data_IF_374509637396
#
_entry.id   IF_374509637396
#
_cell.length_a   1.000
_cell.length_b   1.000
_cell.length_c   1.000
_cell.angle_alpha   90.00
_cell.angle_beta   90.00
_cell.angle_gamma   90.00
#
_symmetry.space_group_name_H-M   'P 1'
#
loop_
_entity.id
_entity.type
_entity.pdbx_description
1 polymer ?
#
# COMPACT_ATOMS: atom_id res chain seq x y z
N UNK A 1 10.24 -20.06 12.80
CA UNK A 1 11.38 -19.80 13.96
C UNK A 1 10.92 -19.32 14.89
N UNK A 2 11.10 -19.90 16.09
CA UNK A 2 9.91 -19.45 17.01
C UNK A 2 11.29 -18.52 17.65
N UNK A 3 10.95 -17.16 18.07
CA UNK A 3 11.42 -16.10 18.39
C UNK A 3 12.06 -16.89 19.81
N UNK A 4 13.01 -16.66 19.95
CA UNK A 4 14.21 -17.27 20.91
C UNK A 4 14.26 -16.46 22.57
N UNK A 5 12.28 -16.32 22.43
CA UNK A 5 12.40 -15.78 24.23
C UNK A 5 13.09 -16.71 24.80
N UNK A 6 13.83 -16.12 26.07
CA UNK A 6 14.92 -16.74 27.22
C UNK A 6 14.09 -17.66 27.35
N UNK A 7 14.80 -18.56 27.41
CA UNK A 7 14.37 -20.39 27.58
C UNK A 7 15.03 -20.46 29.12
N UNK A 8 13.73 -20.31 29.66
CA UNK A 8 13.75 -20.72 31.10
C UNK A 8 14.39 -21.51 31.94
N UNK A 9 13.94 -22.94 30.90
CA UNK A 9 15.15 -23.89 31.43
C UNK A 9 16.62 -23.93 31.68
N UNK A 10 17.33 -22.95 30.41
CA UNK A 10 18.59 -22.50 30.57
C UNK A 10 18.96 -22.40 32.00
N UNK A 11 20.08 -22.63 32.49
CA UNK A 11 20.66 -22.26 33.59
C UNK A 11 20.62 -20.88 34.17
N UNK A 12 20.56 -19.97 35.24
CA UNK A 12 20.61 -18.55 35.04
C UNK A 12 22.32 -18.15 34.89
N UNK A 13 23.02 -18.94 34.74
CA UNK A 13 24.85 -18.51 34.15
C UNK A 13 24.48 -18.18 32.51
N UNK A 14 23.84 -19.40 31.66
CA UNK A 14 23.75 -19.39 30.49
C UNK A 14 22.79 -18.04 30.44
N UNK A 15 21.61 -17.97 30.74
CA UNK A 15 21.09 -16.65 30.55
C UNK A 15 21.65 -15.34 30.71
N UNK A 16 22.30 -15.25 31.88
CA UNK A 16 23.01 -14.28 31.95
C UNK A 16 24.35 -13.95 31.29
N UNK A 17 25.00 -15.01 30.44
CA UNK A 17 25.75 -14.65 29.34
C UNK A 17 25.58 -14.53 28.03
N UNK A 18 24.11 -14.46 28.02
CA UNK A 18 23.55 -14.22 26.69
C UNK A 18 22.86 -13.21 26.28
N UNK A 19 23.19 -12.00 27.52
CA UNK A 19 22.70 -10.83 27.37
C UNK A 19 23.68 -9.60 27.03
N UNK A 20 23.10 -8.85 26.14
CA UNK A 20 24.43 -8.54 25.45
C UNK A 20 24.88 -7.52 26.29
N UNK A 21 26.12 -7.07 25.82
CA UNK A 21 27.14 -6.46 27.35
C UNK A 21 27.22 -7.01 28.73
N UNK A 22 26.52 -7.70 29.08
CA UNK A 22 27.05 -8.57 30.42
C UNK A 22 28.85 -8.99 30.43
N UNK A 23 28.96 -8.40 31.57
CA UNK A 23 30.36 -8.94 32.23
C UNK A 23 29.59 -9.23 33.86
N UNK A 24 30.34 -10.05 34.02
CA UNK A 24 30.32 -10.81 35.98
C UNK A 24 30.25 -10.00 36.62
N UNK A 25 30.00 -9.31 37.36
CA UNK A 25 30.55 -8.24 38.98
C UNK A 25 30.27 -6.66 38.54
N UNK A 26 29.88 -6.70 36.74
CA UNK A 26 30.28 -4.88 36.42
C UNK A 26 28.82 -4.34 35.91
N UNK A 27 28.88 -3.23 36.60
CA UNK A 27 27.11 -2.89 35.99
C UNK A 27 26.82 -2.70 34.19
N UNK A 28 25.39 -2.75 34.38
CA UNK A 28 25.31 -2.55 32.65
C UNK A 28 25.50 -1.57 31.74
N UNK A 29 26.29 -1.63 30.36
CA UNK A 29 26.99 -0.69 29.54
C UNK A 29 26.19 -0.73 28.59
N UNK A 30 26.03 0.70 27.94
CA UNK A 30 24.97 0.67 26.77
C UNK A 30 25.09 -0.21 25.36
N UNK A 31 24.09 -0.50 24.70
CA UNK A 31 23.79 -1.05 23.82
C UNK A 31 24.10 -0.49 22.37
N UNK A 32 24.92 0.15 22.28
CA UNK A 32 25.32 1.01 21.02
C UNK A 32 25.64 0.26 19.44
N UNK A 33 25.94 -1.22 19.75
CA UNK A 33 26.03 -2.19 18.89
C UNK A 33 24.93 -3.06 17.98
N UNK A 34 23.68 -2.68 19.09
CA UNK A 34 22.39 -3.36 18.12
C UNK A 34 21.69 -2.39 17.93
N UNK A 35 20.77 -2.37 16.88
CA UNK A 35 20.23 -1.91 16.16
C UNK A 35 18.69 -2.25 15.99
N UNK A 36 17.34 -1.69 16.22
CA UNK A 36 16.07 -1.64 16.46
C UNK A 36 15.65 -3.42 15.17
N UNK A 37 16.49 -3.08 14.45
CA UNK A 37 16.51 -4.18 13.10
C UNK A 37 16.75 -5.33 13.84
N UNK A 38 17.56 -5.52 14.40
CA UNK A 38 18.64 -6.69 15.07
C UNK A 38 17.43 -7.56 16.27
N UNK A 39 17.06 -6.49 16.71
CA UNK A 39 15.82 -6.97 18.06
C UNK A 39 14.56 -7.30 17.48
N UNK A 40 14.56 -6.63 16.28
CA UNK A 40 12.49 -6.48 15.48
C UNK A 40 12.25 -7.77 15.82
N UNK A 41 12.48 -9.33 15.04
CA UNK A 41 12.36 -9.87 15.36
C UNK A 41 12.10 -10.85 16.13
N UNK A 42 12.85 -10.45 17.03
CA UNK A 42 12.61 -11.40 19.12
C UNK A 42 11.45 -10.42 19.67
N UNK A 43 11.27 -8.82 19.61
CA UNK A 43 10.33 -8.60 19.97
C UNK A 43 8.89 -8.57 19.11
N UNK A 44 8.55 -8.55 18.39
CA UNK A 44 7.36 -8.81 17.22
C UNK A 44 6.97 -9.22 16.20
N UNK A 45 8.24 -10.77 16.28
CA UNK A 45 8.00 -12.01 15.71
C UNK A 45 8.28 -12.03 14.22
N UNK A 46 8.47 -11.28 13.70
CA UNK A 46 9.12 -11.11 12.59
C UNK A 46 9.79 -9.96 12.06
N UNK A 47 10.50 -10.02 10.93
CA UNK A 47 11.04 -8.77 10.31
C UNK A 47 9.58 -7.91 9.52
N UNK A 48 9.55 -6.65 9.07
CA UNK A 48 8.53 -6.11 8.70
C UNK A 48 8.94 -5.42 7.30
N UNK A 49 8.65 -5.29 6.41
CA UNK A 49 9.02 -4.35 5.57
C UNK A 49 8.55 -4.54 4.29
N UNK A 50 8.03 -3.80 3.19
CA UNK A 50 8.23 -3.93 1.65
C UNK A 50 8.16 -2.72 0.80
N UNK A 51 9.58 -1.99 1.35
CA UNK A 51 10.10 -0.93 0.23
C UNK A 51 10.39 -1.20 -1.15
N UNK A 52 10.03 -1.85 -2.22
CA UNK A 52 9.80 -2.48 -3.15
C UNK A 52 8.45 -2.73 -4.16
N UNK A 53 8.15 -2.46 -4.98
CA UNK A 53 6.86 -2.43 -5.64
C UNK A 53 7.20 -3.96 -6.71
N UNK A 54 8.71 -4.79 -6.61
CA UNK A 54 8.47 -5.41 -7.70
C UNK A 54 9.17 -6.33 -7.06
N UNK A 55 10.20 -6.42 -6.04
CA UNK A 55 10.68 -7.31 -5.37
C UNK A 55 9.77 -8.48 -5.16
N UNK A 56 10.48 -9.97 -4.75
CA UNK A 56 9.14 -11.02 -4.43
C UNK A 56 8.20 -10.82 -3.51
N UNK A 57 7.30 -10.56 -3.31
CA UNK A 57 5.85 -10.31 -2.59
C UNK A 57 5.71 -11.87 -1.49
N UNK A 58 6.17 -11.19 -0.12
CA UNK A 58 6.01 -12.56 0.85
C UNK A 58 5.03 -12.72 1.21
N UNK A 59 4.32 -11.61 1.43
CA UNK A 59 3.18 -11.35 2.89
C UNK A 59 1.96 -10.40 2.56
N UNK A 60 1.14 -10.56 2.33
CA UNK A 60 -0.13 -9.58 2.40
C UNK A 60 -1.06 -9.14 3.28
N UNK A 61 -1.68 -8.29 3.27
CA UNK A 61 -2.99 -7.87 4.49
C UNK A 61 -4.05 -7.44 3.35
N UNK A 62 -5.19 -8.21 3.30
CA UNK A 62 -6.50 -8.44 3.03
C UNK A 62 -7.29 -7.90 3.92
N UNK A 63 -8.68 -6.85 3.18
CA UNK A 63 -9.83 -6.68 4.36
C UNK A 63 -10.82 -7.64 3.59
N UNK A 64 -11.57 -8.57 3.75
CA UNK A 64 -12.84 -9.07 3.38
C UNK A 64 -14.06 -8.06 3.26
N UNK A 65 -14.68 -7.55 2.12
CA UNK A 65 -15.52 -6.53 2.04
C UNK A 65 -16.77 -6.64 2.08
N UNK A 66 -17.28 -6.01 2.52
CA UNK A 66 -18.58 -5.91 3.28
C UNK A 66 -20.01 -6.18 2.28
N UNK A 67 -20.58 -6.89 2.16
CA UNK A 67 -22.29 -7.44 1.70
C UNK A 67 -23.03 -6.96 1.55
N UNK A 68 -23.45 -5.79 2.60
CA UNK A 68 -23.81 -4.36 3.01
C UNK A 68 -23.39 -3.85 1.65
N UNK A 69 -25.09 -3.48 0.97
CA UNK A 69 -25.27 -1.93 0.36
C UNK A 69 -25.15 -0.73 0.76
N UNK A 70 -24.98 0.20 0.11
CA UNK A 70 -24.81 1.69 0.16
C UNK A 70 -25.03 2.32 1.85
N UNK A 71 -24.89 2.83 2.54
CA UNK A 71 -25.68 3.56 3.76
C UNK A 71 -26.79 4.66 3.11
N UNK A 72 -27.24 4.84 4.63
CA UNK A 72 -28.60 5.53 4.08
C UNK A 72 -27.85 7.23 4.10
N UNK A 73 -26.51 7.91 4.33
CA UNK A 73 -26.26 8.78 4.14
C UNK A 73 -25.78 8.46 2.70
N UNK A 74 -25.14 7.84 1.99
CA UNK A 74 -24.49 7.51 0.69
C UNK A 74 -25.63 7.43 -0.41
N UNK A 75 -26.67 7.26 0.40
CA UNK A 75 -28.26 7.48 -0.72
C UNK A 75 -28.63 8.54 -0.31
N UNK A 76 -28.36 9.08 0.54
CA UNK A 76 -29.19 10.42 0.64
C UNK A 76 -28.51 11.89 -0.22
N UNK A 77 -26.98 11.96 -0.09
CA UNK A 77 -26.31 12.59 -1.12
C UNK A 77 -25.05 11.69 -2.20
N UNK A 78 -25.29 10.95 -3.13
CA UNK A 78 -24.75 10.34 -3.94
C UNK A 78 -24.06 11.23 -4.34
N UNK A 79 -23.71 12.46 -4.67
CA UNK A 79 -22.78 13.23 -5.31
C UNK A 79 -21.08 13.15 -3.91
N UNK A 80 -21.94 13.73 -2.99
CA UNK A 80 -20.86 13.57 -1.77
C UNK A 80 -20.07 12.50 -1.46
N UNK A 81 -21.02 11.30 -1.72
CA UNK A 81 -19.65 10.24 -2.15
C UNK A 81 -19.16 9.75 -3.15
N UNK A 82 -19.28 10.29 -4.01
CA UNK A 82 -18.90 10.14 -5.18
C UNK A 82 -17.17 9.29 -5.39
N UNK A 83 -16.60 8.46 -6.03
CA UNK A 83 -15.51 8.15 -6.58
C UNK A 83 -15.36 7.44 -7.55
N UNK A 84 -14.25 8.14 -8.41
CA UNK A 84 -13.90 7.88 -9.71
C UNK A 84 -15.17 7.88 -10.54
N UNK A 85 -16.28 9.04 -10.70
CA UNK A 85 -17.29 9.51 -11.18
C UNK A 85 -18.43 8.46 -11.14
N UNK A 86 -18.19 7.68 -10.04
CA UNK A 86 -19.41 6.41 -9.76
C UNK A 86 -19.76 6.89 -8.43
N UNK A 87 -21.05 6.26 -8.64
CA UNK A 87 -21.46 6.13 -6.78
C UNK A 87 -21.92 5.25 -6.06
N UNK A 88 -22.39 5.20 -4.71
CA UNK A 88 -22.49 4.20 -4.27
C UNK A 88 -23.43 2.80 -4.60
N UNK A 89 -24.30 3.48 -5.38
CA UNK A 89 -25.65 2.58 -5.79
C UNK A 89 -24.75 2.09 -7.39
N UNK A 90 -24.23 2.42 -7.84
CA UNK A 90 -23.39 1.72 -9.17
C UNK A 90 -22.33 0.76 -8.23
N UNK A 91 -22.38 0.58 -7.09
CA UNK A 91 -21.58 -0.34 -6.49
C UNK A 91 -21.95 -2.13 -7.05
N UNK A 92 -20.95 -2.98 -7.23
CA UNK A 92 -21.14 -4.30 -7.70
C UNK A 92 -21.83 -4.98 -6.52
N UNK A 93 -22.74 -5.87 -6.61
CA UNK A 93 -23.63 -6.24 -5.61
C UNK A 93 -22.48 -7.44 -4.50
N UNK A 94 -22.83 -7.56 -3.30
CA UNK A 94 -21.83 -7.70 -2.37
C UNK A 94 -21.17 -9.59 -2.63
N UNK A 95 -22.29 -10.16 -3.05
CA UNK A 95 -22.06 -11.65 -3.43
C UNK A 95 -20.74 -11.74 -4.21
N UNK A 96 -21.22 -10.66 -5.14
CA UNK A 96 -19.56 -10.73 -6.40
C UNK A 96 -18.57 -10.29 -6.41
N UNK A 97 -18.55 -9.45 -5.02
CA UNK A 97 -17.28 -8.49 -4.59
C UNK A 97 -16.40 -9.52 -3.34
N UNK A 98 -17.61 -10.29 -2.84
CA UNK A 98 -16.60 -11.24 -1.85
C UNK A 98 -16.49 -12.55 -2.91
N UNK A 99 -17.21 -13.09 -4.11
CA UNK A 99 -16.31 -14.03 -4.73
C UNK A 99 -14.95 -13.77 -5.29
N UNK A 100 -15.19 -12.37 -6.11
CA UNK A 100 -13.67 -11.64 -6.56
C UNK A 100 -12.80 -11.32 -5.60
N UNK A 101 -13.23 -11.32 -4.41
CA UNK A 101 -12.32 -11.38 -3.19
C UNK A 101 -11.70 -12.51 -2.93
N UNK A 102 -12.50 -13.53 -3.08
CA UNK A 102 -11.95 -15.13 -2.52
C UNK A 102 -10.87 -15.63 -4.10
N UNK A 103 -11.09 -15.29 -5.20
CA UNK A 103 -10.59 -15.45 -6.27
C UNK A 103 -9.08 -14.69 -5.89
N UNK A 104 -9.07 -13.51 -5.55
CA UNK A 104 -7.79 -13.09 -5.15
C UNK A 104 -7.04 -13.53 -3.96
N UNK A 105 -7.69 -13.84 -3.09
CA UNK A 105 -7.04 -14.81 -1.88
C UNK A 105 -6.50 -16.03 -2.63
N UNK A 106 -7.26 -16.54 -3.38
CA UNK A 106 -7.12 -18.51 -3.94
C UNK A 106 -5.53 -18.17 -4.44
N UNK A 107 -5.43 -17.15 -5.71
CA UNK A 107 -4.43 -16.37 -6.42
C UNK A 107 -3.22 -16.56 -5.60
N UNK A 108 -3.24 -15.75 -4.98
CA UNK A 108 -2.28 -15.23 -3.98
C UNK A 108 -1.49 -16.34 -3.22
N UNK A 109 -2.28 -17.12 -2.52
CA UNK A 109 -1.88 -18.69 -2.10
C UNK A 109 -1.32 -19.32 -3.23
N UNK A 110 -1.71 -19.93 -4.29
CA UNK A 110 -1.17 -20.15 -5.45
C UNK A 110 0.23 -19.59 -5.81
N UNK A 111 0.16 -19.06 -5.29
CA UNK A 111 1.57 -18.08 -6.15
C UNK A 111 2.76 -18.02 -5.00
N UNK A 112 2.36 -18.95 -3.56
CA UNK A 112 3.46 -18.45 -2.80
C UNK A 112 3.01 -17.75 -1.82
N UNK A 113 2.34 -16.84 -2.01
CA UNK A 113 1.94 -15.31 -0.39
C UNK A 113 1.14 -15.82 0.05
N UNK A 114 1.91 -15.71 1.69
CA UNK A 114 1.31 -15.52 2.96
C UNK A 114 0.12 -14.29 2.99
N UNK A 115 -1.14 -14.89 3.10
CA UNK A 115 -2.76 -13.71 3.03
C UNK A 115 -2.62 -13.93 4.73
N UNK A 116 -3.08 -12.51 5.06
CA UNK A 116 -3.34 -12.25 6.19
C UNK A 116 -5.11 -11.51 6.08
N UNK A 117 -5.67 -11.48 6.53
CA UNK A 117 -7.22 -11.42 6.62
C UNK A 117 -7.50 -10.66 7.62
N UNK A 118 -8.05 -9.23 7.56
CA UNK A 118 -8.63 -8.23 8.44
C UNK A 118 -10.23 -8.54 9.03
N UNK A 119 -10.68 -8.62 9.80
CA UNK A 119 -11.75 -8.41 9.75
C UNK A 119 -12.72 -7.04 11.38
N UNK A 120 -12.87 -6.20 10.65
CA UNK A 120 -13.55 -5.38 11.94
C UNK A 120 -14.82 -5.40 12.07
N UNK A 121 -15.51 -4.89 13.29
CA UNK A 121 -16.90 -4.78 13.71
C UNK A 121 -17.77 -4.04 13.31
N UNK A 122 -18.59 -4.01 12.81
CA UNK A 122 -19.73 -2.72 12.70
C UNK A 122 -19.20 -1.85 13.48
N UNK A 123 -18.96 -1.82 14.58
CA UNK A 123 -18.34 -1.07 15.47
C UNK A 123 -16.94 -0.17 15.39
N UNK A 124 -16.23 -1.32 14.75
CA UNK A 124 -15.06 -0.83 14.82
C UNK A 124 -14.69 0.02 12.90
N UNK A 125 -15.63 -0.09 12.05
CA UNK A 125 -16.21 0.19 10.78
C UNK A 125 -16.56 1.48 11.03
N UNK A 126 -17.42 2.38 12.06
CA UNK A 126 -17.77 3.64 12.12
C UNK A 126 -16.76 4.91 11.64
N UNK A 127 -17.12 6.09 11.11
CA UNK A 127 -16.32 6.54 10.99
C UNK A 127 -16.38 8.03 11.97
N UNK A 128 -15.68 8.79 12.76
CA UNK A 128 -15.66 10.19 13.15
C UNK A 128 -16.79 10.60 12.85
N UNK A 129 -17.32 10.58 11.34
CA UNK A 129 -18.36 11.72 10.52
C UNK A 129 -18.97 10.73 9.88
N UNK A 130 -19.17 9.76 9.67
CA UNK A 130 -20.24 8.91 8.71
C UNK A 130 -20.15 7.40 9.77
N UNK A 131 -21.30 6.68 9.74
CA UNK A 131 -22.00 5.78 9.89
C UNK A 131 -21.02 4.39 9.66
N UNK A 132 -20.29 4.71 8.08
CA UNK A 132 -19.56 3.55 7.64
C UNK A 132 -18.50 4.02 7.20
N UNK A 133 -17.46 4.50 7.69
CA UNK A 133 -16.04 4.79 7.32
C UNK A 133 -15.58 3.85 5.89
N UNK A 134 -15.05 4.31 4.76
CA UNK A 134 -15.02 3.87 3.21
C UNK A 134 -13.04 3.58 3.62
N UNK A 135 -13.13 2.60 3.21
CA UNK A 135 -11.02 2.37 3.22
C UNK A 135 -10.97 1.92 4.47
N UNK A 136 -11.42 0.40 4.56
CA UNK A 136 -11.08 -0.20 5.98
C UNK A 136 -9.86 -0.75 5.76
N UNK A 137 -8.84 -0.05 6.40
CA UNK A 137 -7.48 -0.27 6.81
C UNK A 137 -6.72 -1.41 5.95
N UNK A 138 -6.45 -0.96 4.58
CA UNK A 138 -5.26 -0.91 4.00
C UNK A 138 -4.32 -0.21 3.19
N UNK A 139 -4.64 1.28 4.13
CA UNK A 139 -4.09 2.59 3.88
C UNK A 139 -2.98 2.67 4.31
N UNK A 140 -2.55 2.24 5.74
CA UNK A 140 -1.47 1.99 6.31
C UNK A 140 -0.25 1.70 4.94
N UNK A 141 1.13 2.02 5.23
CA UNK A 141 2.04 1.34 4.90
C UNK A 141 3.23 0.31 5.65
N UNK A 142 3.71 -0.11 5.30
CA UNK A 142 4.56 -1.04 5.99
C UNK A 142 6.34 -0.72 5.18
N UNK A 143 6.89 -0.44 6.25
CA UNK A 143 7.78 0.47 5.76
C UNK A 143 9.42 -0.59 7.11
N UNK A 144 10.32 -0.43 6.43
CA UNK A 144 11.51 -1.48 7.20
C UNK A 144 10.99 -1.20 8.93
N UNK A 145 11.15 -2.11 9.63
CA UNK A 145 10.69 -1.62 11.00
C UNK A 145 9.35 -1.72 11.53
N UNK A 146 8.59 -1.70 10.44
CA UNK A 146 6.82 -0.78 10.59
C UNK A 146 6.02 -0.39 10.10
N UNK A 147 4.71 -0.02 10.92
CA UNK A 147 3.92 0.77 9.84
C UNK A 147 4.04 2.27 9.99
N UNK A 148 3.56 2.90 8.98
CA UNK A 148 3.38 4.32 9.36
C UNK A 148 1.76 4.36 8.91
N UNK A 149 1.28 5.00 9.54
CA UNK A 149 -0.44 5.25 9.52
C UNK A 149 -0.88 6.59 9.25
N UNK A 150 -1.65 5.84 8.07
CA UNK A 150 -2.31 7.29 7.43
C UNK A 150 -3.08 8.49 8.05
N UNK A 151 -3.49 9.42 7.20
CA UNK A 151 -4.87 10.20 7.45
C UNK A 151 -5.47 10.44 6.57
N UNK A 152 -6.49 10.11 6.36
CA UNK A 152 -6.98 10.45 5.11
C UNK A 152 -8.09 11.98 5.16
N UNK A 153 -8.26 12.08 3.64
CA UNK A 153 -7.96 13.72 3.32
C UNK A 153 -10.00 13.91 3.39
N UNK A 154 -10.17 12.97 3.03
CA UNK A 154 -12.27 13.28 3.03
C UNK A 154 -12.70 12.53 3.93
N UNK A 155 -13.92 13.18 4.76
CA UNK A 155 -14.38 12.78 5.85
C UNK A 155 -14.74 11.46 5.65
N UNK A 156 -15.65 10.59 5.04
CA UNK A 156 -16.18 9.49 5.28
C UNK A 156 -15.20 8.44 5.10
N UNK A 157 -13.58 8.42 4.85
CA UNK A 157 -13.00 7.80 5.23
C UNK A 157 -12.11 7.83 6.05
N UNK A 158 -12.62 8.99 6.89
CA UNK A 158 -11.68 9.49 8.83
C UNK A 158 -12.34 8.41 9.63
N UNK A 159 -11.54 7.32 10.74
CA UNK A 159 -12.11 6.94 11.77
C UNK A 159 -11.25 5.50 11.84
N UNK A 160 -11.18 4.51 10.84
CA UNK A 160 -10.68 3.16 10.46
C UNK A 160 -8.86 3.25 11.06
N UNK A 161 -8.45 4.33 10.98
CA UNK A 161 -7.18 4.41 11.89
C UNK A 161 -6.60 3.95 12.70
N UNK A 162 -7.81 4.26 14.44
CA UNK A 162 -7.51 3.33 15.43
C UNK A 162 -7.40 1.95 15.54
N UNK A 163 -8.70 1.34 14.42
CA UNK A 163 -9.15 -0.02 14.51
C UNK A 163 -7.59 -0.62 13.70
N UNK A 164 -6.99 -0.42 12.76
CA UNK A 164 -6.11 -0.69 11.94
C UNK A 164 -4.68 -0.70 12.69
N UNK A 165 -4.55 0.06 13.37
CA UNK A 165 -3.45 0.16 14.23
C UNK A 165 -3.51 -0.87 15.16
N UNK A 166 -4.54 -1.14 16.02
CA UNK A 166 -5.02 -2.08 17.30
C UNK A 166 -4.47 -3.18 16.50
N UNK A 167 -5.36 -3.49 15.45
CA UNK A 167 -5.14 -4.79 14.26
C UNK A 167 -3.60 -5.35 14.00
N UNK A 168 -2.76 -4.11 13.26
CA UNK A 168 -1.08 -3.89 13.11
C UNK A 168 -0.19 -4.80 14.63
N UNK A 169 -0.64 -3.71 15.66
CA UNK A 169 0.59 -3.98 17.26
C UNK A 169 -0.28 -5.47 17.20
N UNK A 170 -1.27 -6.13 17.62
CA UNK A 170 -1.76 -6.98 18.00
C UNK A 170 -0.97 -8.55 16.53
N UNK A 171 -1.14 -7.87 15.59
CA UNK A 171 -0.06 -8.86 14.10
C UNK A 171 1.06 -9.30 14.74
N UNK A 172 2.09 -7.80 15.53
CA UNK A 172 2.97 -7.73 15.86
C UNK A 172 4.17 -6.90 15.25
N UNK A 173 2.92 -6.14 14.69
CA UNK A 173 3.72 -4.83 13.72
C UNK A 173 3.56 -3.75 14.20
N UNK A 174 4.73 -3.13 14.43
CA UNK A 174 4.69 -1.67 15.22
C UNK A 174 4.63 -0.64 14.82
N UNK A 175 3.95 0.48 15.31
CA UNK A 175 3.48 1.48 14.67
C UNK A 175 5.09 2.68 15.18
N UNK A 176 5.42 2.90 13.66
CA UNK A 176 6.76 3.87 13.50
C UNK A 176 5.75 5.12 13.45
N UNK A 177 4.93 5.85 12.98
CA UNK A 177 4.52 7.07 12.54
C UNK A 177 3.10 7.31 12.32
N UNK A 178 2.58 8.03 12.92
CA UNK A 178 0.68 8.23 12.55
C UNK A 178 0.80 9.61 11.70
N UNK A 179 0.69 10.25 10.41
CA UNK A 179 -0.04 11.46 9.98
C UNK A 179 -0.12 11.91 10.58
N UNK A 180 -0.29 13.16 11.07
CA UNK A 180 -1.12 14.13 12.08
C UNK A 180 -1.15 16.11 11.99
N UNK A 181 -1.25 16.63 12.91
CA UNK A 181 -1.43 17.94 12.72
C UNK A 181 -2.40 18.63 11.00
N UNK A 182 -1.85 19.49 10.44
CA UNK A 182 -2.00 19.81 9.51
C UNK A 182 -1.95 18.76 8.22
N UNK A 183 -1.01 17.57 8.82
CA UNK A 183 -0.49 16.65 7.53
C UNK A 183 -1.69 15.89 7.22
N UNK A 184 -2.20 16.00 6.17
CA UNK A 184 -3.11 14.76 4.80
C UNK A 184 -2.01 13.72 4.21
N UNK A 185 -1.95 12.13 4.52
CA UNK A 185 -1.30 11.36 3.41
C UNK A 185 -2.46 10.12 3.25
N UNK A 186 -2.39 9.60 2.06
CA UNK A 186 -3.09 8.25 2.14
C UNK A 186 -2.58 7.60 1.37
N UNK A 187 -0.65 7.36 2.62
CA UNK A 187 0.40 6.57 2.20
C UNK A 187 0.22 5.16 1.24
N UNK A 188 -0.82 4.44 1.44
CA UNK A 188 -1.22 3.15 0.74
C UNK A 188 -1.03 3.58 -0.47
N UNK A 189 -1.82 4.61 -1.37
CA UNK A 189 -1.75 4.79 -2.49
C UNK A 189 -1.88 6.13 -3.11
N UNK A 190 -0.71 6.93 -2.22
CA UNK A 190 0.12 7.56 -3.21
C UNK A 190 1.88 8.00 -2.82
N UNK A 191 2.20 6.71 -2.14
CA UNK A 191 3.41 5.82 -2.16
C UNK A 191 3.77 5.36 -3.07
N UNK A 192 5.02 5.11 -4.34
CA UNK A 192 5.34 4.20 -5.03
C UNK A 192 7.03 3.81 -4.89
N UNK A 193 6.89 3.50 -4.45
CA UNK A 193 8.71 2.31 -4.31
C UNK A 193 9.15 2.42 -5.54
N UNK A 194 10.05 2.82 -6.13
CA UNK A 194 10.50 1.94 -7.33
C UNK A 194 11.82 0.86 -6.84
N UNK A 195 12.04 1.26 -5.90
CA UNK A 195 13.55 0.25 -5.50
C UNK A 195 13.38 0.79 -3.66
N UNK A 196 14.47 0.16 -3.43
CA UNK A 196 14.45 -0.13 -1.54
C UNK A 196 15.20 1.37 -1.13
N UNK A 197 15.64 2.43 -2.49
CA UNK A 197 16.34 3.64 -2.15
C UNK A 197 15.19 4.27 -2.81
N UNK A 198 14.86 4.12 -3.45
CA UNK A 198 13.79 5.34 -4.35
C UNK A 198 12.48 5.32 -4.47
N UNK A 199 11.50 6.68 -4.01
CA UNK A 199 10.14 6.43 -4.13
C UNK A 199 9.61 7.66 -4.46
N UNK A 200 8.22 7.71 -5.34
CA UNK A 200 7.97 8.42 -5.57
C UNK A 200 6.43 8.73 -4.32
N UNK A 201 6.12 10.42 -3.85
CA UNK A 201 5.43 10.91 -3.58
C UNK A 201 4.58 11.50 -4.42
N UNK A 202 3.41 11.79 -3.77
CA UNK A 202 2.71 12.51 -4.71
C UNK A 202 1.24 13.49 -3.87
N UNK A 203 1.33 14.68 -3.85
CA UNK A 203 0.63 15.52 -3.63
C UNK A 203 -0.90 15.46 -4.79
N UNK A 204 -2.27 14.89 -3.92
CA UNK A 204 -3.08 15.08 -4.64
C UNK A 204 -4.63 15.67 -3.77
N UNK A 205 -5.54 14.88 -4.22
CA UNK A 205 -6.91 15.23 -3.35
C UNK A 205 -6.68 14.79 -1.93
N UNK A 206 -6.09 13.68 -1.50
CA UNK A 206 -5.70 12.50 -0.67
C UNK A 206 -4.17 12.73 0.08
N UNK A 207 -3.34 13.86 -0.54
CA UNK A 207 -2.10 13.88 0.26
C UNK A 207 -1.64 15.89 -0.03
N UNK A 208 -1.35 15.45 1.08
CA UNK A 208 -0.82 17.55 1.25
C UNK A 208 1.24 17.45 1.49
N UNK A 209 1.07 18.76 0.81
CA UNK A 209 2.73 18.79 1.40
C UNK A 209 2.84 18.55 2.82
N UNK A 210 2.64 18.72 4.04
CA UNK A 210 2.60 18.20 5.15
C UNK A 210 2.65 17.01 5.31
N UNK A 211 1.85 16.08 5.09
CA UNK A 211 1.87 14.88 4.67
C UNK A 211 2.88 14.08 4.11
N UNK A 212 3.38 14.81 3.11
CA UNK A 212 4.79 14.52 2.46
C UNK A 212 6.09 14.95 2.93
N UNK A 213 5.66 15.82 3.54
CA UNK A 213 6.81 15.99 4.83
C UNK A 213 7.33 15.20 5.84
N UNK A 214 6.13 15.02 6.58
CA UNK A 214 6.36 13.94 8.00
C UNK A 214 6.83 12.51 6.94
N UNK A 215 6.20 12.47 5.54
CA UNK A 215 6.14 10.72 5.98
C UNK A 215 8.12 10.77 5.09
N UNK A 216 8.47 11.80 4.48
CA UNK A 216 9.56 11.79 3.71
C UNK A 216 10.55 11.76 4.99
N UNK A 217 10.51 12.03 6.22
CA UNK A 217 11.22 11.83 7.01
C UNK A 217 11.65 10.51 7.80
N UNK A 218 10.67 9.51 7.44
CA UNK A 218 10.50 8.22 7.99
C UNK A 218 11.13 7.28 7.10
N UNK A 219 10.64 7.85 5.85
CA UNK A 219 11.19 7.17 4.55
C UNK A 219 12.77 7.03 4.26
N UNK A 220 12.93 8.08 5.21
CA UNK A 220 14.77 8.22 5.05
C UNK A 220 14.94 7.81 5.87
N UNK A 221 14.85 7.82 7.05
CA UNK A 221 16.00 6.52 8.53
C UNK A 221 15.13 5.50 8.39
N UNK A 222 14.33 4.91 6.98
CA UNK A 222 14.25 3.49 6.81
C UNK A 222 15.22 3.59 5.69
N UNK A 223 15.72 3.94 5.11
CA UNK A 223 17.06 3.87 3.26
C UNK A 223 16.56 4.40 2.54
N UNK A 224 15.39 5.38 2.16
CA UNK A 224 15.25 5.96 1.20
C UNK A 224 15.96 7.07 0.94
N UNK A 225 16.89 7.11 -0.12
CA UNK A 225 17.89 8.25 -0.67
C UNK A 225 17.19 8.85 -1.43
N UNK A 226 16.45 8.68 -1.79
CA UNK A 226 15.56 9.37 -3.17
C UNK A 226 13.63 9.53 -3.03
N UNK A 227 13.71 10.60 -3.40
CA UNK A 227 12.29 10.88 -2.93
C UNK A 227 11.82 11.93 -3.95
N UNK A 228 10.52 11.47 -5.45
CA UNK A 228 10.59 12.12 -6.35
C UNK A 228 9.07 12.82 -5.93
N UNK A 229 8.78 14.31 -5.78
CA UNK A 229 7.38 14.53 -6.10
C UNK A 229 6.70 14.72 -7.10
N UNK A 230 5.64 13.89 -7.14
CA UNK A 230 4.43 14.31 -8.44
C UNK A 230 3.30 15.05 -7.72
N UNK A 231 2.97 16.38 -8.43
CA UNK A 231 1.85 16.58 -8.44
C UNK A 231 0.61 16.53 -9.19
N UNK A 232 -0.14 15.11 -8.72
CA UNK A 232 -1.05 15.12 -9.55
C UNK A 232 -2.76 15.71 -9.94
N UNK A 233 -3.04 16.12 -11.22
CA UNK A 233 -4.16 16.83 -11.27
C UNK A 233 -5.44 16.26 -10.46
N UNK A 234 -6.55 17.22 -9.92
CA UNK A 234 -7.60 16.83 -9.52
C UNK A 234 -8.24 17.36 -10.22
N UNK A 235 -10.02 17.19 -9.90
CA UNK A 235 -11.10 18.01 -10.28
C UNK A 235 -11.10 19.19 -8.90
N UNK A 236 -11.83 20.27 -9.66
CA UNK A 236 -12.47 21.68 -8.96
C UNK A 236 -13.73 21.58 -8.04
N UNK A 237 -14.67 21.67 -8.90
CA UNK A 237 -15.62 21.46 -8.25
C UNK A 237 -16.61 20.51 -9.41
N UNK A 238 -16.13 19.86 -10.60
CA UNK A 238 -17.00 19.32 -11.29
C UNK A 238 -15.73 17.93 -12.02
N UNK A 239 -16.12 16.87 -11.67
CA UNK A 239 -15.57 16.22 -12.64
C UNK A 239 -15.50 15.92 -13.96
N UNK A 240 -15.07 16.88 -14.77
CA UNK A 240 -15.20 16.95 -15.85
C UNK A 240 -14.06 15.91 -16.58
N UNK A 241 -14.49 14.91 -17.27
CA UNK A 241 -13.60 13.79 -17.57
C UNK A 241 -13.33 12.72 -16.35
N UNK A 242 -13.42 11.14 -16.39
CA UNK A 242 -13.43 10.55 -15.39
C UNK A 242 -11.78 10.06 -14.99
N UNK A 243 -10.95 10.87 -15.93
CA UNK A 243 -9.23 11.17 -15.81
C UNK A 243 -9.02 12.02 -14.43
N UNK A 244 -9.83 13.02 -14.21
CA UNK A 244 -9.62 13.82 -13.11
C UNK A 244 -9.89 13.40 -11.86
N UNK A 245 -10.54 11.76 -11.65
CA UNK A 245 -10.71 10.88 -10.65
C UNK A 245 -9.74 10.18 -10.72
N UNK A 246 -8.76 9.91 -11.41
CA UNK A 246 -7.47 9.13 -11.83
C UNK A 246 -6.45 9.57 -10.49
N UNK A 247 -6.31 11.18 -10.79
CA UNK A 247 -5.23 11.60 -9.77
C UNK A 247 -5.38 11.89 -8.14
N UNK A 248 -6.30 10.90 -7.89
CA UNK A 248 -6.87 10.89 -7.11
C UNK A 248 -5.49 10.13 -5.28
N UNK A 249 -4.71 8.77 -6.20
CA UNK A 249 -3.68 8.13 -5.77
C UNK A 249 -2.89 8.10 -7.00
N UNK A 250 -1.60 7.72 -7.13
CA UNK A 250 -0.16 7.59 -7.90
C UNK A 250 -0.63 6.32 -7.87
N UNK A 251 -0.74 5.21 -7.12
CA UNK A 251 -0.91 3.82 -7.77
C UNK A 251 -2.06 3.55 -9.00
N UNK A 252 -2.73 4.74 -9.07
CA UNK A 252 -3.99 4.49 -10.30
C UNK A 252 -3.29 5.07 -11.49
N UNK A 253 -2.46 5.42 -11.28
CA UNK A 253 -2.09 6.26 -12.77
C UNK A 253 -0.41 5.86 -13.21
N UNK A 254 0.12 5.65 -12.04
CA UNK A 254 1.67 4.85 -12.38
C UNK A 254 1.77 3.62 -11.20
N UNK A 255 2.75 2.18 -12.12
CA UNK A 255 2.66 1.48 -11.41
C UNK A 255 4.49 1.00 -11.98
N UNK A 256 5.15 0.24 -11.25
CA UNK A 256 6.25 -0.53 -11.74
C UNK A 256 6.00 -1.91 -12.39
N UNK A 257 6.23 -2.55 -13.18
CA UNK A 257 5.73 -3.58 -13.16
C UNK A 257 7.01 -4.93 -13.42
N UNK A 258 8.08 -4.49 -13.60
CA UNK A 258 9.73 -4.80 -13.64
C UNK A 258 10.72 -4.08 -13.76
N UNK A 259 11.64 -4.41 -13.85
CA UNK A 259 12.93 -4.31 -13.63
C UNK A 259 13.37 -2.93 -14.63
N UNK A 260 13.63 -1.58 -14.42
CA UNK A 260 13.67 -0.20 -15.44
C UNK A 260 12.15 -0.08 -16.41
N UNK A 261 10.81 -0.91 -15.94
CA UNK A 261 10.05 -1.11 -16.93
C UNK A 261 8.31 -0.47 -15.86
N UNK A 262 7.80 0.64 -16.50
CA UNK A 262 6.81 1.15 -15.41
C UNK A 262 5.17 1.12 -16.76
N UNK A 263 4.37 0.66 -16.41
CA UNK A 263 2.79 1.16 -16.62
C UNK A 263 2.26 2.40 -16.17
N UNK A 264 1.75 3.36 -17.18
CA UNK A 264 1.52 4.68 -16.73
C UNK A 264 0.07 5.00 -17.68
N UNK A 265 -0.41 6.15 -17.21
CA UNK A 265 -1.58 6.92 -17.52
C UNK A 265 -1.07 8.43 -17.85
N UNK A 266 -0.30 8.98 -19.04
CA UNK A 266 0.37 10.26 -19.60
C UNK A 266 -0.92 10.95 -18.78
N UNK A 267 -1.95 11.06 -19.03
CA UNK A 267 -2.70 12.31 -19.23
C UNK A 267 -3.47 12.77 -17.44
N UNK A 268 -2.54 11.70 -16.73
CA UNK A 268 -2.80 11.90 -15.46
C UNK A 268 -1.53 12.01 -14.63
N UNK A 269 -0.26 12.06 -15.35
CA UNK A 269 0.93 12.41 -14.48
C UNK A 269 1.47 13.75 -15.14
N UNK A 270 2.05 14.35 -14.07
CA UNK A 270 3.03 15.56 -14.38
C UNK A 270 3.96 15.58 -15.46
N UNK A 271 4.49 16.30 -16.13
CA UNK A 271 5.77 16.27 -17.02
C UNK A 271 6.72 15.38 -16.78
N UNK A 272 7.08 16.32 -15.14
CA UNK A 272 8.29 16.11 -14.52
C UNK A 272 8.45 14.76 -14.17
N UNK A 273 7.35 14.10 -13.51
CA UNK A 273 7.39 12.68 -12.98
C UNK A 273 7.64 12.06 -14.32
N UNK A 274 7.40 12.25 -15.74
CA UNK A 274 7.51 11.60 -16.91
C UNK A 274 9.04 11.38 -17.10
N UNK A 275 9.37 12.82 -16.95
CA UNK A 275 11.01 13.00 -17.30
C UNK A 275 12.02 12.50 -16.23
N UNK A 276 11.47 12.24 -15.08
CA UNK A 276 12.12 11.81 -13.89
C UNK A 276 12.25 10.44 -14.18
N UNK A 277 10.87 9.48 -14.79
CA UNK A 277 11.06 8.09 -15.05
C UNK A 277 11.78 7.69 -15.96
N UNK A 278 11.98 8.28 -17.02
CA UNK A 278 12.64 8.54 -17.76
C UNK A 278 14.16 8.40 -17.55
N UNK A 279 14.74 9.68 -16.67
CA UNK A 279 15.92 10.20 -16.54
C UNK A 279 16.35 9.11 -15.61
N UNK A 280 15.78 8.00 -14.68
CA UNK A 280 16.16 6.81 -14.18
C UNK A 280 16.00 5.99 -14.86
N UNK A 281 16.18 5.85 -16.19
CA UNK A 281 16.05 5.04 -17.78
C UNK A 281 14.95 3.81 -17.09
N UNK A 282 13.77 4.25 -16.99
CA UNK A 282 12.74 3.48 -16.97
C UNK A 282 11.93 3.76 -17.80
N UNK A 283 11.73 2.77 -18.87
CA UNK A 283 10.98 2.68 -20.13
C UNK A 283 9.03 2.79 -19.28
N UNK A 284 8.40 3.41 -19.83
CA UNK A 284 7.16 3.87 -19.83
C UNK A 284 6.04 2.72 -21.04
N UNK A 285 5.26 1.68 -20.67
CA UNK A 285 4.01 1.49 -21.18
C UNK A 285 2.78 2.45 -21.12
N UNK A 286 2.31 3.29 -21.94
CA UNK A 286 1.00 4.03 -22.07
C UNK A 286 -0.19 3.19 -21.75
N UNK A 287 -0.92 3.36 -20.86
CA UNK A 287 -2.62 2.64 -21.17
C UNK A 287 -3.08 3.75 -21.98
N UNK A 288 -4.46 3.99 -22.25
CA UNK A 288 -5.05 4.39 -23.41
C UNK A 288 -6.10 4.96 -21.81
N UNK A 289 -6.66 6.00 -22.29
CA UNK A 289 -7.58 6.68 -21.05
C UNK A 289 -8.76 5.43 -21.09
N UNK A 290 -9.80 5.01 -21.52
CA UNK A 290 -10.20 3.48 -21.32
C UNK A 290 -9.62 2.40 -20.05
N UNK A 291 -8.61 2.29 -20.80
CA UNK A 291 -8.13 0.69 -19.65
C UNK A 291 -7.31 1.69 -18.53
N UNK A 292 -7.23 2.60 -18.42
CA UNK A 292 -6.82 3.48 -17.36
C UNK A 292 -8.01 3.91 -16.22
N UNK A 293 -9.03 4.03 -16.93
CA UNK A 293 -10.45 3.68 -16.13
C UNK A 293 -10.48 2.92 -15.87
N UNK A 294 -10.54 2.07 -16.72
CA UNK A 294 -10.27 0.26 -15.81
C UNK A 294 -9.41 -0.20 -15.37
N UNK A 295 -8.56 0.82 -14.52
CA UNK A 295 -7.44 0.77 -13.18
C UNK A 295 -6.43 -0.29 -14.43
N UNK A 296 -5.89 -0.22 -15.36
CA UNK A 296 -4.41 -1.37 -16.10
C UNK A 296 -3.34 -0.30 -15.51
N UNK A 297 -3.57 0.86 -15.21
CA UNK A 297 -2.40 1.12 -14.27
C UNK A 297 -2.03 0.95 -12.88
N UNK A 298 -3.15 -0.20 -12.40
CA UNK A 298 -3.13 -0.28 -10.60
C UNK A 298 -3.05 -1.13 -10.52
N UNK A 299 -1.52 -2.27 -11.07
CA UNK A 299 -1.34 -3.22 -10.66
C UNK A 299 -0.22 -4.01 -9.65
N UNK A 300 -0.50 -5.05 -9.26
CA UNK A 300 -0.32 -5.84 -7.96
C UNK A 300 1.28 -7.02 -8.47
N UNK A 301 2.93 -6.27 -8.55
CA UNK A 301 3.33 -7.16 -9.02
C UNK A 301 3.64 -8.68 -7.42
N UNK A 302 3.64 -9.54 -8.19
CA UNK A 302 4.23 -10.79 -7.20
C UNK A 302 5.68 -10.62 -7.20
N UNK A 303 6.10 -10.63 -8.27
CA UNK A 303 7.69 -10.36 -8.50
C UNK A 303 8.13 -9.97 -9.56
N UNK A 304 9.48 -9.43 -10.12
CA UNK A 304 9.78 -8.32 -11.14
C UNK A 304 9.36 -9.19 -12.43
N UNK A 305 8.56 -8.53 -13.50
CA UNK A 305 8.43 -9.36 -14.88
C UNK A 305 7.09 -9.96 -14.44
N UNK A 306 6.42 -10.27 -13.43
CA UNK A 306 5.06 -11.22 -12.67
C UNK A 306 3.97 -10.05 -12.26
N UNK A 307 2.88 -9.89 -12.98
CA UNK A 307 2.13 -8.91 -12.14
C UNK A 307 0.28 -9.60 -12.31
N UNK A 308 -0.09 -8.59 -11.28
CA UNK A 308 -1.83 -9.34 -11.48
C UNK A 308 -2.48 -7.65 -11.74
N UNK A 309 -3.53 -7.75 -12.87
CA UNK A 309 -3.93 -6.70 -13.20
C UNK A 309 -5.55 -6.66 -13.34
N UNK A 310 -6.33 -5.92 -13.49
CA UNK A 310 -7.68 -6.32 -13.38
C UNK A 310 -8.04 -6.72 -15.14
N UNK A 311 -8.92 -7.91 -15.46
CA UNK A 311 -9.12 -8.05 -16.78
C UNK A 311 -10.14 -7.00 -17.33
N UNK A 312 -9.74 -6.95 -18.83
CA UNK A 312 -10.41 -5.98 -19.47
C UNK A 312 -9.67 -4.58 -19.97
N UNK A 313 -8.48 -5.43 -20.12
CA UNK A 313 -6.91 -4.03 -20.76
C UNK A 313 -6.15 -4.59 -22.09
N UNK A 314 -6.53 -4.85 -23.17
CA UNK A 314 -6.08 -5.91 -24.09
C UNK A 314 -4.83 -4.97 -24.80
N UNK A 315 -5.46 -3.84 -24.55
CA UNK A 315 -4.29 -2.95 -25.49
C UNK A 315 -3.17 -3.04 -24.45
N UNK A 316 -2.95 -2.53 -23.11
CA UNK A 316 -2.07 -2.40 -22.58
C UNK A 316 -1.14 -3.79 -21.86
N UNK A 317 -2.09 -5.04 -21.72
CA UNK A 317 -1.72 -6.48 -21.30
C UNK A 317 -1.23 -6.55 -22.88
N UNK A 318 -1.47 -6.54 -23.80
CA UNK A 318 -0.63 -6.99 -24.85
C UNK A 318 0.55 -5.83 -25.47
N UNK A 319 0.48 -4.57 -24.88
CA UNK A 319 2.02 -4.16 -24.50
C UNK A 319 2.97 -4.55 -23.18
N UNK A 320 2.46 -5.17 -22.18
CA UNK A 320 3.72 -5.82 -20.92
C UNK A 320 3.90 -7.18 -21.65
N UNK A 321 2.84 -8.21 -22.10
CA UNK A 321 3.17 -9.07 -22.64
C UNK A 321 4.61 -9.49 -24.00
N UNK A 322 4.53 -8.38 -24.65
CA UNK A 322 5.40 -8.28 -25.46
C UNK A 322 7.24 -7.45 -24.65
N UNK A 323 6.76 -7.09 -23.76
CA UNK A 323 8.38 -6.87 -23.21
C UNK A 323 8.84 -8.11 -22.06
N UNK A 324 7.74 -9.11 -22.38
CA UNK A 324 7.88 -10.26 -21.26
C UNK A 324 7.23 -10.04 -20.13
N UNK A 325 6.56 -9.56 -19.86
CA UNK A 325 5.37 -9.28 -18.60
C UNK A 325 4.70 -10.11 -18.59
N UNK A 326 4.77 -11.38 -17.55
CA UNK A 326 3.27 -12.51 -16.69
C UNK A 326 2.53 -11.67 -16.34
N UNK A 327 1.18 -11.19 -16.95
CA UNK A 327 0.63 -10.72 -16.57
C UNK A 327 -0.95 -11.29 -16.59
N UNK A 328 -0.83 -11.62 -15.33
CA UNK A 328 -2.28 -12.31 -14.64
C UNK A 328 -3.40 -11.38 -14.86
N UNK A 329 -4.52 -11.68 -15.49
CA UNK A 329 -5.90 -10.92 -15.44
C UNK A 329 -6.88 -11.75 -14.38
N UNK A 330 -7.39 -10.62 -13.74
CA UNK A 330 -8.61 -10.79 -12.78
C UNK A 330 -9.63 -10.19 -12.94
N UNK A 331 -11.19 -10.92 -12.73
CA UNK A 331 -12.06 -10.37 -12.97
C UNK A 331 -12.17 -9.30 -11.47
N UNK A 332 -12.35 -8.16 -11.64
CA UNK A 332 -12.74 -7.24 -10.55
C UNK A 332 -13.23 -6.00 -10.75
N UNK A 333 -14.82 -6.36 -10.48
CA UNK A 333 -16.09 -5.84 -10.64
C UNK A 333 -15.95 -4.16 -10.08
N UNK A 334 -15.28 -3.92 -8.95
CA UNK A 334 -14.32 -2.97 -8.35
C UNK A 334 -13.76 -2.28 -9.14
N UNK A 335 -13.06 -1.70 -10.49
CA UNK A 335 -11.97 -1.91 -11.19
C UNK A 335 -12.68 -0.31 -11.64
N UNK A 336 -13.99 -0.39 -12.41
CA UNK A 336 -14.80 0.70 -12.62
C UNK A 336 -15.16 1.64 -11.52
N UNK A 337 -14.71 1.31 -10.05
CA UNK A 337 -15.10 2.33 -9.05
C UNK A 337 -13.73 2.65 -8.47
N UNK A 338 -12.88 2.45 -9.44
CA UNK A 338 -11.45 3.18 -9.19
C UNK A 338 -10.43 1.91 -8.50
N UNK A 339 -10.80 0.63 -8.07
CA UNK A 339 -10.03 -0.16 -7.19
C UNK A 339 -9.37 -1.31 -7.84
N UNK A 340 -8.19 -0.90 -8.89
CA UNK A 340 -7.27 -2.36 -8.51
C UNK A 340 -6.62 -2.97 -8.16
N UNK A 341 -6.14 -4.19 -8.40
CA UNK A 341 -5.98 -5.06 -7.18
C UNK A 341 -4.39 -4.34 -5.90
N UNK A 342 -3.61 -3.68 -6.49
CA UNK A 342 -2.86 -3.01 -5.44
C UNK A 342 -3.88 -1.96 -5.05
N UNK A 343 -4.60 -1.62 -4.80
CA UNK A 343 -5.27 -0.92 -4.04
C UNK A 343 -6.41 -1.75 -3.10
N UNK A 344 -6.30 -3.22 -3.69
CA UNK A 344 -7.04 -4.60 -2.53
C UNK A 344 -6.11 -5.12 -1.24
N UNK A 345 -4.86 -4.71 -1.16
CA UNK A 345 -3.85 -5.26 -0.57
C UNK A 345 -3.42 -4.55 -0.33
N UNK A 346 -2.21 -4.54 1.21
CA UNK A 346 -0.97 -4.27 1.51
C UNK A 346 -0.39 -4.86 1.58
N UNK A 347 0.74 -4.48 1.29
CA UNK A 347 2.21 -4.81 1.56
C UNK A 347 2.53 -5.10 2.63
N UNK A 348 2.43 -6.35 3.38
CA UNK A 348 3.82 -6.62 4.81
C UNK A 348 4.91 -7.08 4.63
N UNK A 349 5.14 -7.80 4.04
CA UNK A 349 6.91 -8.46 3.62
C UNK A 349 6.64 -9.03 1.91
N UNK A 350 7.55 -7.61 1.53
CA UNK A 350 8.54 -8.18 0.59
C UNK A 350 9.97 -7.88 0.68
N UNK A 351 10.40 -8.55 -0.70
CA UNK A 351 12.17 -8.71 -0.92
C UNK A 351 12.32 -7.54 -1.63
N UNK A 352 13.64 -6.82 -1.11
CA UNK A 352 14.10 -5.38 -1.47
C UNK A 352 14.09 -5.20 -3.58
N UNK A 353 14.56 -6.70 -4.27
CA UNK A 353 14.13 -6.58 -5.44
C UNK A 353 15.27 -5.98 -6.24
N UNK A 354 15.31 -5.68 -7.29
CA UNK A 354 16.57 -4.56 -8.34
C UNK A 354 16.10 -3.03 -8.03
N UNK A 355 17.65 -2.77 -7.49
CA UNK A 355 17.76 -1.19 -7.69
C UNK A 355 18.17 -1.08 -9.02
N UNK A 356 17.40 0.09 -8.82
CA UNK A 356 17.64 1.39 -9.79
C UNK A 356 19.45 1.74 -10.29
N UNK A 357 19.83 1.62 -8.81
CA UNK A 357 21.38 2.12 -8.51
C UNK A 357 22.27 1.10 -9.22
N UNK A 358 21.97 -0.14 -10.19
CA UNK A 358 22.31 -1.36 -10.80
C UNK A 358 22.33 -1.18 -11.90
#
# INVERSE_FOLDING_TARGET
MEVSMIDLNQSLAERLHRIPGYVPGMPAHRMDDVTFMDELEAMWGRNWGAQSCIGELRTVLLSRPDVEGPSEEELADPAFFVRFGRTATDLPRGDLRVKQYDEMVALLKSEGVEVIETHYSAERKKGIYTSRARGLGLEPIIVKGGAIIHRAAVAWKRGPERAISEFLVNLGCPILFTVHGSGIHEVGGNILFLDSKHAIQATSLSTNMEGIRQVSFILELVGIKEQHIAHLPSYLNTMYGRSAAMGFHLVNVLNMVAEKLAVCYPGALPYETLRYMQSKGIRLIEAPEEEALNQACNTLALRAGEIIMAAGNPITTAALRREGVRVIELEMATSRFGSGPRCQIRDMVRDDGPSLDD
#
